data_IF_383340961728
#
_entry.id   IF_383340961728
#
_cell.length_a   1.000
_cell.length_b   1.000
_cell.length_c   1.000
_cell.angle_alpha   90.00
_cell.angle_beta   90.00
_cell.angle_gamma   90.00
#
_symmetry.space_group_name_H-M   'P 1'
#
loop_
_entity.id
_entity.type
_entity.pdbx_description
1 polymer ?
#
# COMPACT_ATOMS: atom_id res chain seq x y z
N UNK A 1 -28.50 37.85 59.11
CA UNK A 1 -29.40 37.18 58.55
C UNK A 1 -28.43 37.68 57.23
N UNK A 2 -27.38 36.85 56.84
CA UNK A 2 -27.31 35.72 56.04
C UNK A 2 -28.17 35.52 54.30
N UNK A 3 -27.89 35.46 53.65
CA UNK A 3 -27.44 34.28 52.35
C UNK A 3 -25.63 34.74 52.09
N UNK A 4 -25.03 33.99 52.00
CA UNK A 4 -23.98 33.75 50.89
C UNK A 4 -24.22 32.13 50.21
N UNK A 5 -24.25 32.86 48.70
CA UNK A 5 -24.70 31.74 48.26
C UNK A 5 -23.63 30.63 48.07
N UNK A 6 -24.14 28.99 47.79
CA UNK A 6 -22.71 27.88 47.85
C UNK A 6 -22.08 27.96 46.19
N UNK A 7 -20.47 28.34 46.41
CA UNK A 7 -20.01 27.92 45.32
C UNK A 7 -20.42 26.57 44.82
N UNK A 8 -20.61 26.08 43.54
CA UNK A 8 -20.64 25.09 42.44
C UNK A 8 -19.10 24.09 42.87
N UNK A 9 -18.86 23.75 43.48
CA UNK A 9 -17.85 22.33 43.17
C UNK A 9 -18.24 21.66 41.71
N UNK A 10 -17.42 22.04 40.86
CA UNK A 10 -16.69 21.65 39.18
C UNK A 10 -16.62 20.29 39.80
N UNK A 11 -17.40 19.05 39.49
CA UNK A 11 -16.80 18.04 39.20
C UNK A 11 -15.93 17.70 38.46
N UNK A 12 -14.66 17.56 38.78
CA UNK A 12 -13.50 16.98 37.59
C UNK A 12 -13.67 15.82 37.59
N UNK A 13 -14.49 15.34 36.76
CA UNK A 13 -14.71 13.78 35.95
C UNK A 13 -13.40 13.84 35.12
N UNK A 14 -12.44 13.07 35.35
CA UNK A 14 -11.47 13.15 34.33
C UNK A 14 -12.41 12.47 32.88
N UNK A 15 -11.74 13.25 31.38
CA UNK A 15 -12.81 13.05 30.29
C UNK A 15 -12.01 11.64 30.33
N UNK A 16 -13.45 10.55 29.71
CA UNK A 16 -13.12 8.98 29.66
C UNK A 16 -11.95 9.34 28.75
N UNK A 17 -10.67 7.54 29.22
CA UNK A 17 -9.99 7.53 28.60
C UNK A 17 -10.49 6.71 27.21
N UNK A 18 -10.08 7.37 26.13
CA UNK A 18 -10.57 6.93 24.44
C UNK A 18 -10.21 5.69 24.64
N UNK A 19 -11.67 4.63 24.02
CA UNK A 19 -11.68 3.46 24.02
C UNK A 19 -10.11 2.92 23.29
N UNK A 20 -9.94 1.57 23.40
CA UNK A 20 -8.45 0.88 22.51
C UNK A 20 -8.82 1.33 20.97
N UNK A 21 -8.27 1.72 19.90
CA UNK A 21 -8.13 1.95 19.10
C UNK A 21 -7.84 0.27 17.96
N UNK A 22 -9.20 0.18 17.34
CA UNK A 22 -8.69 -1.43 17.17
C UNK A 22 -7.30 -1.73 15.81
N UNK A 23 -6.66 -2.48 16.26
CA UNK A 23 -5.26 -2.31 15.46
C UNK A 23 -4.83 -3.72 14.83
N UNK A 24 -4.76 -3.09 13.68
CA UNK A 24 -4.20 -4.86 13.16
C UNK A 24 -2.48 -4.79 13.51
N UNK A 25 -2.29 -6.24 13.68
CA UNK A 25 -1.43 -6.15 13.89
C UNK A 25 0.24 -5.47 12.76
N UNK A 26 1.67 -5.86 12.85
CA UNK A 26 1.89 -5.27 11.92
C UNK A 26 2.53 -6.40 11.13
N UNK A 27 2.05 -7.92 11.55
CA UNK A 27 2.37 -9.07 10.34
C UNK A 27 1.04 -8.79 9.48
N UNK A 28 -0.10 -8.89 10.32
CA UNK A 28 -0.92 -8.86 9.44
C UNK A 28 -1.14 -7.89 8.40
N UNK A 29 -0.72 -6.54 8.59
CA UNK A 29 -0.71 -5.76 7.27
C UNK A 29 0.37 -5.82 6.61
N UNK A 30 1.18 -6.43 6.67
CA UNK A 30 2.47 -7.09 5.47
C UNK A 30 2.15 -8.36 4.96
N UNK A 31 1.27 -9.28 5.21
CA UNK A 31 0.90 -9.92 4.86
C UNK A 31 -0.56 -9.33 3.47
N UNK A 32 -1.43 -8.53 4.51
CA UNK A 32 -2.52 -8.37 3.38
C UNK A 32 -1.82 -7.36 2.10
N UNK A 33 -1.01 -6.93 2.72
CA UNK A 33 -0.30 -6.33 1.68
C UNK A 33 0.01 -6.73 0.53
N UNK A 34 0.84 -8.12 0.48
CA UNK A 34 1.35 -9.35 -0.36
C UNK A 34 0.21 -9.42 -1.12
N UNK A 35 -0.72 -10.10 -0.31
CA UNK A 35 -1.89 -10.82 -0.85
C UNK A 35 -2.85 -10.22 -1.98
N UNK A 36 -3.46 -8.26 -1.33
CA UNK A 36 -3.69 -7.49 -2.10
C UNK A 36 -2.58 -7.18 -3.44
N UNK A 37 -1.25 -7.30 -3.46
CA UNK A 37 -0.62 -7.49 -4.49
C UNK A 37 -1.15 -8.08 -5.47
N UNK A 38 -0.76 -9.26 -4.95
CA UNK A 38 -0.92 -11.03 -5.85
C UNK A 38 -2.54 -10.89 -6.81
N UNK A 39 -3.16 -10.23 -5.62
CA UNK A 39 -4.95 -10.44 -6.12
C UNK A 39 -4.68 -9.05 -7.50
N UNK A 40 -3.89 -8.29 -7.49
CA UNK A 40 -4.44 -7.24 -8.93
C UNK A 40 -4.21 -7.77 -10.06
N UNK A 41 -3.33 -8.94 -10.56
CA UNK A 41 -2.92 -9.36 -11.61
C UNK A 41 -4.11 -9.86 -12.79
N UNK A 42 -4.84 -10.29 -11.60
CA UNK A 42 -6.51 -11.10 -11.60
C UNK A 42 -7.71 -9.73 -12.29
N UNK A 43 -7.00 -8.56 -12.23
CA UNK A 43 -8.05 -7.96 -12.85
C UNK A 43 -7.46 -7.81 -14.25
N UNK A 44 -6.28 -8.34 -15.23
CA UNK A 44 -5.96 -8.32 -15.99
C UNK A 44 -6.46 -9.60 -16.80
N UNK A 45 -6.24 -9.29 -18.21
CA UNK A 45 -5.95 -10.72 -19.20
C UNK A 45 -5.62 -11.54 -18.23
N UNK A 46 -5.89 -13.06 -18.56
CA UNK A 46 -6.99 -13.65 -19.32
C UNK A 46 -8.46 -13.73 -18.49
N UNK A 47 -8.19 -13.17 -17.12
CA UNK A 47 -9.23 -13.69 -15.78
C UNK A 47 -10.57 -12.07 -15.97
N UNK A 48 -9.75 -10.87 -16.20
CA UNK A 48 -10.10 -9.67 -16.00
C UNK A 48 -11.42 -9.71 -15.11
N UNK A 49 -11.23 -9.73 -14.23
CA UNK A 49 -11.82 -9.39 -13.19
C UNK A 49 -11.39 -7.53 -11.95
N UNK A 50 -12.23 -6.98 -13.46
CA UNK A 50 -12.21 -5.29 -12.51
C UNK A 50 -12.07 -4.89 -12.01
N UNK A 51 -12.64 -5.30 -10.98
CA UNK A 51 -13.16 -4.61 -9.51
C UNK A 51 -11.52 -4.74 -8.75
N UNK A 52 -10.99 -5.51 -8.87
CA UNK A 52 -9.64 -5.85 -8.09
C UNK A 52 -8.37 -4.58 -8.63
N UNK A 53 -8.91 -3.94 -9.90
CA UNK A 53 -8.02 -2.75 -10.57
C UNK A 53 -8.48 -1.98 -9.89
N UNK A 54 -9.48 -1.55 -8.88
CA UNK A 54 -9.54 -0.50 -7.63
C UNK A 54 -9.75 -0.84 -6.13
N UNK A 55 -10.06 -2.27 -5.79
CA UNK A 55 -10.29 -2.43 -4.78
C UNK A 55 -8.78 -3.01 -4.02
N UNK A 56 -7.49 -3.49 -4.58
CA UNK A 56 -6.60 -3.42 -4.32
C UNK A 56 -5.83 -2.92 -4.11
N UNK A 57 -5.27 -1.47 -4.65
CA UNK A 57 -4.90 -0.18 -4.90
C UNK A 57 -5.90 0.37 -3.37
N UNK A 58 -7.20 0.54 -3.16
CA UNK A 58 -7.84 0.72 -2.10
C UNK A 58 -7.19 0.03 -0.97
N UNK A 59 -6.86 -1.62 -0.34
CA UNK A 59 -7.07 -2.07 0.48
C UNK A 59 -5.19 -1.33 0.68
N UNK A 60 -4.45 -1.07 -0.14
CA UNK A 60 -3.01 -0.75 0.31
C UNK A 60 -2.93 0.83 0.85
N UNK A 61 -4.01 1.48 0.13
CA UNK A 61 -4.07 3.21 1.02
C UNK A 61 -4.71 2.91 2.67
N UNK A 62 -5.55 2.17 2.51
CA UNK A 62 -5.88 1.46 4.19
C UNK A 62 -4.98 1.12 4.70
N UNK A 63 -3.91 0.24 4.33
CA UNK A 63 -2.79 -0.42 5.16
C UNK A 63 -2.06 0.76 5.99
N UNK A 64 -2.18 1.78 4.95
CA UNK A 64 -1.09 2.65 4.84
C UNK A 64 -1.53 3.97 6.22
N UNK A 65 -2.64 3.66 6.61
CA UNK A 65 -3.05 4.24 7.65
C UNK A 65 -2.71 4.82 9.04
N UNK A 66 -1.65 6.01 9.52
CA UNK A 66 -0.92 5.37 10.77
C UNK A 66 0.52 4.79 10.74
N UNK A 67 1.16 4.63 9.50
CA UNK A 67 2.64 4.45 8.90
C UNK A 67 2.86 5.04 9.09
N UNK A 68 4.41 5.07 9.36
CA UNK A 68 5.71 6.26 9.20
C UNK A 68 6.11 6.02 7.21
N UNK A 69 6.72 6.71 6.77
CA UNK A 69 7.22 6.82 5.36
C UNK A 69 7.91 5.19 5.25
N UNK A 70 8.47 4.93 6.42
CA UNK A 70 9.74 3.82 6.23
C UNK A 70 8.88 2.51 6.54
N UNK A 71 7.71 2.42 6.98
CA UNK A 71 6.66 1.53 7.00
C UNK A 71 5.83 1.25 5.52
N UNK A 72 5.44 2.51 4.90
CA UNK A 72 4.52 2.53 4.08
C UNK A 72 5.79 1.99 2.96
N UNK A 73 6.72 1.88 2.94
CA UNK A 73 7.71 1.69 2.04
C UNK A 73 8.04 0.50 1.83
N UNK A 74 8.03 -0.02 2.80
CA UNK A 74 7.94 -1.73 3.16
C UNK A 74 6.18 -2.58 2.95
N UNK A 75 5.16 -1.93 2.96
CA UNK A 75 4.11 -2.14 2.45
C UNK A 75 3.70 -2.03 1.33
N UNK A 76 3.94 -0.81 0.87
CA UNK A 76 4.21 -0.41 -0.92
C UNK A 76 4.91 -1.83 -1.66
N UNK A 77 6.29 -2.08 -0.91
CA UNK A 77 7.06 -3.05 -1.92
C UNK A 77 6.59 -4.24 -2.13
N UNK A 78 5.91 -4.46 -0.47
CA UNK A 78 5.33 -5.97 -0.74
C UNK A 78 4.15 -5.95 -1.27
N UNK A 79 3.41 -5.13 -1.61
CA UNK A 79 2.28 -5.40 -2.64
C UNK A 79 2.97 -5.12 -4.00
N UNK A 80 3.78 -4.25 -4.36
CA UNK A 80 4.26 -4.39 -5.92
C UNK A 80 5.01 -6.06 -6.02
N UNK A 81 5.26 -6.23 -4.87
CA UNK A 81 6.85 -7.95 -4.69
C UNK A 81 4.88 -9.02 -4.88
N UNK A 82 3.28 -8.78 -4.76
CA UNK A 82 3.06 -9.39 -4.94
C UNK A 82 2.21 -9.40 -6.47
N UNK A 83 1.79 -7.98 -6.66
CA UNK A 83 1.63 -7.59 -8.03
C UNK A 83 2.47 -8.33 -9.12
N UNK A 84 3.70 -7.84 -9.15
CA UNK A 84 4.72 -8.35 -10.08
C UNK A 84 5.06 -9.87 -9.71
N UNK A 85 5.41 -10.02 -8.68
CA UNK A 85 5.41 -11.70 -8.50
C UNK A 85 4.63 -12.85 -8.98
N UNK A 86 2.95 -12.25 -8.98
CA UNK A 86 2.37 -12.85 -10.02
C UNK A 86 2.34 -12.99 -11.52
N UNK A 87 1.80 -11.04 -11.88
CA UNK A 87 1.54 -10.84 -13.09
C UNK A 87 3.02 -10.71 -14.09
N UNK A 88 4.44 -10.93 -13.89
CA UNK A 88 5.23 -10.87 -14.10
C UNK A 88 5.87 -12.82 -14.20
N UNK A 89 5.18 -13.55 -13.85
CA UNK A 89 5.56 -14.67 -13.46
C UNK A 89 6.00 -15.16 -15.07
N UNK A 90 5.15 -15.39 -16.01
CA UNK A 90 6.10 -15.58 -17.58
C UNK A 90 7.16 -15.59 -17.36
N UNK A 91 7.69 -14.94 -16.88
CA UNK A 91 9.09 -14.43 -17.31
C UNK A 91 10.39 -15.64 -16.88
N UNK A 92 10.03 -16.62 -15.74
CA UNK A 92 10.32 -17.27 -15.74
C UNK A 92 10.63 -18.51 -17.06
N UNK A 93 9.31 -18.09 -18.07
CA UNK A 93 9.55 -19.29 -19.05
C UNK A 93 10.46 -18.34 -20.09
N UNK A 94 10.16 -17.39 -20.34
CA UNK A 94 11.08 -16.48 -20.83
C UNK A 94 12.78 -16.46 -20.97
N UNK A 95 13.43 -16.94 -19.73
CA UNK A 95 14.80 -17.64 -19.49
C UNK A 95 15.00 -18.97 -19.51
N UNK A 96 13.97 -19.51 -19.34
CA UNK A 96 14.25 -20.97 -19.73
C UNK A 96 14.39 -21.33 -21.26
N UNK A 97 13.29 -20.63 -22.04
CA UNK A 97 13.28 -20.91 -23.40
C UNK A 97 13.93 -20.13 -24.39
N UNK A 98 14.67 -18.75 -24.04
CA UNK A 98 15.04 -18.14 -24.78
C UNK A 98 16.34 -17.82 -24.13
N UNK A 99 16.78 -17.42 -22.80
CA UNK A 99 18.20 -17.82 -21.88
C UNK A 99 18.82 -18.67 -21.70
N UNK A 100 17.96 -19.55 -21.94
CA UNK A 100 18.77 -21.10 -21.74
C UNK A 100 19.01 -21.31 -20.36
N UNK A 101 18.57 -20.67 -19.00
CA UNK A 101 18.45 -20.73 -18.25
C UNK A 101 17.73 -21.79 -17.42
N UNK A 102 18.89 -22.75 -16.62
CA UNK A 102 18.23 -23.65 -15.52
C UNK A 102 17.15 -22.92 -14.54
N UNK A 103 16.10 -24.19 -14.58
CA UNK A 103 15.38 -23.43 -13.59
C UNK A 103 15.44 -22.45 -12.00
N UNK A 104 16.34 -22.90 -11.09
CA UNK A 104 16.32 -22.03 -10.07
C UNK A 104 16.99 -21.08 -10.49
N UNK A 105 18.42 -20.85 -11.18
CA UNK A 105 18.79 -19.46 -11.97
C UNK A 105 17.44 -18.45 -12.59
N UNK A 106 16.51 -19.20 -13.45
CA UNK A 106 15.54 -18.68 -14.39
C UNK A 106 14.44 -17.95 -12.70
N UNK A 107 14.14 -18.99 -12.20
CA UNK A 107 13.09 -18.72 -10.96
C UNK A 107 13.75 -17.08 -9.98
N UNK A 108 14.92 -17.48 -9.95
CA UNK A 108 16.05 -16.12 -9.00
C UNK A 108 15.97 -14.91 -9.87
N UNK A 109 16.17 -14.83 -10.96
CA UNK A 109 16.33 -13.71 -11.92
C UNK A 109 14.65 -13.07 -11.35
N UNK A 110 13.93 -13.86 -12.17
CA UNK A 110 12.45 -13.74 -11.99
C UNK A 110 11.99 -12.86 -10.94
N UNK A 111 12.55 -13.18 -9.80
CA UNK A 111 12.71 -13.34 -8.49
C UNK A 111 12.73 -11.90 -8.34
N UNK A 112 14.10 -11.64 -8.85
CA UNK A 112 14.61 -10.37 -8.40
C UNK A 112 14.25 -9.05 -9.02
N UNK A 113 13.77 -9.34 -10.45
CA UNK A 113 13.39 -8.81 -11.11
C UNK A 113 11.88 -8.18 -10.87
N UNK A 114 10.84 -8.64 -10.40
CA UNK A 114 10.04 -8.51 -9.64
C UNK A 114 10.14 -7.52 -8.63
N UNK A 115 10.85 -8.17 -7.50
CA UNK A 115 11.77 -6.98 -6.34
C UNK A 115 12.32 -5.45 -6.48
N UNK A 116 12.81 -5.50 -7.75
CA UNK A 116 13.34 -4.22 -8.23
C UNK A 116 12.29 -3.63 -9.17
N UNK A 117 11.29 -4.12 -9.30
CA UNK A 117 10.20 -3.44 -10.44
C UNK A 117 9.18 -2.67 -9.05
N UNK A 118 8.90 -3.76 -7.93
CA UNK A 118 8.41 -3.34 -6.78
C UNK A 118 8.93 -2.43 -6.04
N UNK A 119 9.89 -1.75 -6.33
CA UNK A 119 10.35 -0.49 -5.60
C UNK A 119 9.75 0.52 -5.89
N UNK A 120 8.94 1.01 -7.05
CA UNK A 120 8.26 1.88 -7.62
C UNK A 120 6.89 1.92 -6.50
N UNK A 121 6.07 0.81 -6.17
CA UNK A 121 5.20 0.82 -5.30
C UNK A 121 5.63 1.00 -4.10
N UNK A 122 7.06 0.68 -3.24
CA UNK A 122 7.43 1.28 -2.37
C UNK A 122 7.21 2.72 -2.25
N UNK A 123 8.17 3.42 -2.92
CA UNK A 123 8.38 4.78 -3.40
C UNK A 123 6.77 5.01 -3.35
N UNK A 124 5.91 4.82 -3.95
CA UNK A 124 4.57 5.40 -4.03
C UNK A 124 3.67 5.21 -2.59
N UNK A 125 3.96 4.40 -2.20
CA UNK A 125 3.40 4.10 -1.01
C UNK A 125 4.48 5.33 0.07
N UNK A 126 5.43 5.59 0.31
CA UNK A 126 5.93 5.89 0.94
C UNK A 126 6.18 7.71 0.65
N UNK A 127 6.13 8.09 -0.43
CA UNK A 127 5.61 9.27 -0.97
C UNK A 127 4.65 10.10 -0.44
N UNK A 128 3.40 8.86 -0.96
CA UNK A 128 1.88 9.46 -0.87
C UNK A 128 1.60 9.82 1.13
N UNK A 129 2.81 8.89 2.00
CA UNK A 129 2.66 9.28 3.54
C UNK A 129 3.61 10.17 3.83
N UNK A 130 4.18 10.44 3.20
CA UNK A 130 5.45 11.70 3.35
C UNK A 130 4.60 12.94 3.22
N UNK A 131 4.22 12.72 1.82
CA UNK A 131 3.07 13.79 1.51
C UNK A 131 2.10 14.50 2.36
N UNK A 132 1.15 13.01 3.14
CA UNK A 132 -0.04 13.30 3.59
C UNK A 132 0.43 13.56 5.17
N UNK A 133 2.19 13.83 5.67
CA UNK A 133 2.05 14.14 6.96
C UNK A 133 2.10 12.89 8.15
N UNK A 134 2.60 11.69 7.18
CA UNK A 134 2.65 10.40 8.13
C UNK A 134 3.58 10.37 9.55
N UNK A 135 2.55 10.86 10.36
CA UNK A 135 3.00 10.58 11.94
C UNK A 135 2.43 9.16 12.54
N UNK A 136 2.93 7.98 12.77
CA UNK A 136 2.73 6.79 13.37
C UNK A 136 1.65 7.36 14.87
N UNK A 137 2.16 8.79 15.43
CA UNK A 137 1.76 9.06 16.78
C UNK A 137 0.02 9.12 16.48
N UNK A 138 -0.24 9.41 15.24
CA UNK A 138 -1.41 9.39 15.08
C UNK A 138 -2.21 8.33 15.07
N UNK A 139 -2.60 7.87 16.19
CA UNK A 139 -3.26 6.64 16.25
C UNK A 139 -4.95 6.22 15.46
N UNK A 140 -4.52 6.81 13.84
CA UNK A 140 -5.37 6.45 13.02
C UNK A 140 -6.03 4.56 12.79
N UNK A 141 -7.54 4.55 13.54
CA UNK A 141 -8.30 3.51 13.32
C UNK A 141 -7.91 2.79 11.99
N UNK A 142 -7.34 1.79 11.63
CA UNK A 142 -7.35 0.87 10.29
C UNK A 142 -8.56 0.76 10.17
N UNK A 143 -9.50 1.26 9.00
CA UNK A 143 -10.55 1.67 8.40
C UNK A 143 -10.95 3.34 8.97
N UNK A 144 -10.55 4.29 9.46
CA UNK A 144 -10.53 5.59 9.69
C UNK A 144 -11.54 5.98 8.39
N UNK A 145 -11.74 7.33 8.11
CA UNK A 145 -12.23 8.23 7.78
C UNK A 145 -10.86 8.70 6.63
N UNK A 146 -10.91 8.39 5.39
CA UNK A 146 -9.57 9.29 4.53
C UNK A 146 -9.79 9.97 4.49
N UNK A 147 -9.18 10.84 4.82
CA UNK A 147 -8.73 12.73 3.96
C UNK A 147 -8.59 12.72 3.03
N UNK A 148 -8.66 13.49 2.01
CA UNK A 148 -8.89 14.22 1.05
C UNK A 148 -7.36 14.34 0.37
N UNK A 149 -6.96 14.43 1.44
CA UNK A 149 -5.34 14.65 1.32
C UNK A 149 -4.74 13.69 1.29
N UNK A 150 -4.99 12.40 1.84
CA UNK A 150 -4.12 11.15 1.96
C UNK A 150 -4.42 10.72 0.44
N UNK A 151 -5.59 10.51 0.06
CA UNK A 151 -6.40 10.40 -1.51
C UNK A 151 -5.42 10.79 -1.91
N UNK A 152 -5.34 12.81 -2.17
CA UNK A 152 -4.84 12.76 -3.56
C UNK A 152 -3.22 12.76 -3.19
N UNK A 153 -2.49 13.00 -2.42
CA UNK A 153 -0.88 12.33 -2.31
C UNK A 153 -1.17 10.80 -2.81
N UNK A 154 -1.58 9.40 -2.34
CA UNK A 154 -1.71 8.28 -3.02
C UNK A 154 -2.03 8.24 -4.15
N UNK A 155 -2.88 8.86 -5.11
CA UNK A 155 -3.38 9.26 -5.91
C UNK A 155 -2.11 9.52 -7.19
N UNK A 156 -1.89 11.08 -6.75
CA UNK A 156 -0.78 11.77 -7.33
C UNK A 156 0.58 10.60 -7.40
N UNK A 157 1.06 10.54 -6.47
CA UNK A 157 2.71 9.31 -5.74
C UNK A 157 2.18 7.98 -6.59
N UNK A 158 1.35 7.38 -7.17
CA UNK A 158 0.78 6.39 -7.80
C UNK A 158 0.94 6.28 -9.37
N UNK A 159 0.60 7.94 -10.10
CA UNK A 159 0.90 8.19 -11.22
C UNK A 159 1.96 8.67 -11.53
N UNK A 160 2.83 9.24 -10.69
CA UNK A 160 4.03 9.89 -10.90
C UNK A 160 4.80 8.49 -10.96
N UNK A 161 4.96 7.88 -9.96
CA UNK A 161 5.80 6.40 -10.14
C UNK A 161 5.60 5.52 -11.42
N UNK A 162 4.27 5.06 -11.74
CA UNK A 162 3.67 4.91 -12.90
C UNK A 162 4.22 5.35 -13.88
N UNK A 163 4.49 6.48 -14.33
CA UNK A 163 5.24 7.30 -15.00
C UNK A 163 6.61 7.11 -15.27
N UNK A 164 7.31 7.29 -14.16
CA UNK A 164 8.38 7.00 -14.10
C UNK A 164 8.78 5.25 -14.39
N UNK A 165 7.82 4.09 -13.81
CA UNK A 165 8.39 3.45 -14.46
C UNK A 165 8.25 2.95 -15.67
N UNK A 166 7.44 3.59 -16.54
CA UNK A 166 7.23 3.55 -17.94
C UNK A 166 7.94 4.71 -18.74
N UNK A 167 9.22 5.09 -18.19
CA UNK A 167 10.39 6.03 -18.80
C UNK A 167 11.85 5.24 -18.60
N UNK A 168 12.26 5.05 -16.79
CA UNK A 168 13.34 4.82 -16.42
C UNK A 168 14.16 3.51 -16.98
N UNK A 169 15.13 3.51 -17.57
CA UNK A 169 15.98 2.03 -17.86
C UNK A 169 15.14 1.70 -19.18
N UNK A 170 14.44 2.25 -20.05
CA UNK A 170 13.58 2.14 -21.38
C UNK A 170 12.11 1.65 -20.92
N UNK A 171 11.97 1.81 -20.13
CA UNK A 171 10.37 1.40 -19.06
C UNK A 171 10.06 -0.19 -19.25
N UNK A 172 9.19 0.06 -17.82
CA UNK A 172 8.40 -1.34 -18.12
C UNK A 172 7.03 -1.48 -17.58
N UNK A 173 6.21 -0.92 -18.46
CA UNK A 173 4.95 -0.17 -18.22
C UNK A 173 3.67 -1.30 -18.52
N UNK A 174 4.35 -2.53 -17.36
CA UNK A 174 3.53 -3.75 -17.15
C UNK A 174 1.99 -3.82 -16.13
N UNK A 175 1.10 -3.88 -16.39
CA UNK A 175 0.28 -3.88 -15.45
C UNK A 175 -0.21 -2.88 -14.49
N UNK A 176 -0.68 -1.55 -15.39
CA UNK A 176 -1.06 -0.41 -15.85
C UNK A 176 -2.20 -0.60 -15.11
N UNK A 177 -2.63 0.35 -14.09
CA UNK A 177 -4.32 -0.11 -13.61
C UNK A 177 -5.18 0.15 -15.02
N UNK A 178 -4.89 1.28 -15.88
CA UNK A 178 -6.01 1.73 -17.00
C UNK A 178 -5.87 0.86 -17.81
N UNK A 179 -5.43 -0.07 -18.26
CA UNK A 179 -5.48 -1.49 -18.75
C UNK A 179 -6.45 -2.16 -18.68
N UNK A 180 -6.85 -2.12 -17.18
CA UNK A 180 -8.10 -3.00 -16.49
C UNK A 180 -9.71 -2.97 -16.90
N UNK A 181 -9.91 -2.24 -17.62
CA UNK A 181 -10.90 -0.84 -17.90
C UNK A 181 -11.47 -1.43 -19.18
#
# INVERSE_FOLDING_TARGET
MTLISPSKTLSKNPAPVPAPVPRLSPRWRLLLALLAGAALPLAFAPVGFWPLSLLSPAVLLLLLQGSTPRRAFVLGWLFGLGQFGVGVSWLYESFTLFGGAVAPLAAFITFIFAALVAVYLGLTAWLATWVSGGNAAAGSKLGGKLGGRQIAAFTGSWVFFEWLRGWVFSGFPWLDLGIAQ
#
